data_IF_109080128293
#
_entry.id   IF_109080128293
#
_cell.length_a   1.000
_cell.length_b   1.000
_cell.length_c   1.000
_cell.angle_alpha   90.00
_cell.angle_beta   90.00
_cell.angle_gamma   90.00
#
_symmetry.space_group_name_H-M   'P 1'
#
loop_
_entity.id
_entity.type
_entity.pdbx_description
1 polymer ?
#
# COMPACT_ATOMS: atom_id res chain seq x y z
N UNK A 1 2.95 10.03 1.55
CA UNK A 1 3.18 8.78 2.45
C UNK A 1 1.93 7.68 1.75
N UNK A 2 2.21 6.53 1.57
CA UNK A 2 1.22 5.55 1.27
C UNK A 2 1.54 4.46 2.18
N UNK A 3 -0.11 4.42 2.65
CA UNK A 3 -0.43 3.50 4.13
C UNK A 3 -1.10 2.15 3.70
N UNK A 4 -1.03 0.81 3.72
CA UNK A 4 -1.38 -0.30 3.22
C UNK A 4 -2.04 -0.82 4.21
N UNK A 5 -3.66 -1.31 4.26
CA UNK A 5 -4.24 -1.76 5.33
C UNK A 5 -5.07 -3.20 5.06
N UNK A 6 -4.90 -4.17 6.00
CA UNK A 6 -5.37 -5.54 5.36
C UNK A 6 -6.19 -5.48 6.83
N UNK A 7 -6.91 -6.79 6.36
CA UNK A 7 -7.51 -7.03 7.47
C UNK A 7 -7.30 -8.79 8.26
N UNK A 8 -5.64 -8.73 7.45
CA UNK A 8 -5.43 -10.19 7.60
C UNK A 8 -3.95 -10.53 6.80
N UNK A 9 -3.50 -11.32 7.31
CA UNK A 9 -2.40 -11.49 6.63
C UNK A 9 -2.36 -12.95 6.03
N UNK A 10 -1.53 -13.10 4.89
CA UNK A 10 -1.90 -14.31 3.59
C UNK A 10 -0.82 -15.21 4.96
N UNK A 11 -1.33 -16.79 4.36
CA UNK A 11 -1.21 -18.00 4.63
C UNK A 11 0.16 -18.24 4.59
N UNK A 12 1.44 -18.11 5.83
CA UNK A 12 2.50 -18.20 5.26
C UNK A 12 3.67 -17.45 5.71
N UNK A 13 2.93 -16.23 5.92
CA UNK A 13 3.50 -15.05 6.63
C UNK A 13 3.49 -14.91 8.39
N UNK A 14 4.49 -14.82 9.32
CA UNK A 14 4.14 -15.20 10.38
C UNK A 14 4.01 -13.63 11.16
N UNK A 15 3.89 -13.02 10.37
CA UNK A 15 3.69 -11.79 10.86
C UNK A 15 3.85 -10.02 10.30
N UNK A 16 3.78 -8.74 10.67
CA UNK A 16 3.66 -8.11 9.93
C UNK A 16 5.34 -7.59 9.84
N UNK A 17 6.17 -7.77 10.27
CA UNK A 17 7.25 -7.84 10.36
C UNK A 17 8.34 -8.54 9.30
N UNK A 18 7.64 -9.50 9.18
CA UNK A 18 8.33 -10.37 8.27
C UNK A 18 7.90 -10.22 6.87
N UNK A 19 6.47 -9.29 6.55
CA UNK A 19 6.48 -8.56 5.30
C UNK A 19 6.76 -7.62 5.33
N UNK A 20 6.90 -7.06 6.36
CA UNK A 20 7.72 -5.32 6.14
C UNK A 20 9.02 -5.70 5.06
N UNK A 21 9.99 -7.06 5.95
CA UNK A 21 11.09 -7.23 5.32
C UNK A 21 10.97 -8.01 4.15
N UNK A 22 9.98 -8.28 3.91
CA UNK A 22 9.95 -8.88 1.82
C UNK A 22 9.64 -7.87 1.26
N UNK A 23 9.31 -6.71 1.73
CA UNK A 23 8.84 -5.29 1.04
C UNK A 23 10.29 -4.62 0.89
N UNK A 24 11.14 -4.59 1.85
CA UNK A 24 12.02 -3.30 2.17
C UNK A 24 12.90 -3.24 1.36
N UNK A 25 13.23 -4.93 0.82
CA UNK A 25 14.54 -4.93 -0.32
C UNK A 25 13.98 -4.29 -1.83
N UNK A 26 12.57 -3.78 -1.86
CA UNK A 26 12.05 -3.32 -2.90
C UNK A 26 11.83 -2.03 -2.68
N UNK A 27 11.33 -1.67 -1.60
CA UNK A 27 11.39 0.14 -1.14
C UNK A 27 12.38 0.97 -1.10
N UNK A 28 13.60 0.05 -1.01
CA UNK A 28 15.20 0.82 -0.51
C UNK A 28 15.83 2.20 -1.15
N UNK A 29 15.21 2.01 -2.72
CA UNK A 29 15.51 3.42 -3.28
C UNK A 29 14.63 4.07 -3.92
N UNK A 30 13.39 3.83 -3.19
CA UNK A 30 11.63 4.56 -3.87
C UNK A 30 11.57 5.59 -2.55
N UNK A 31 11.43 4.31 -1.16
CA UNK A 31 10.62 4.91 -0.18
C UNK A 31 11.54 3.95 1.16
N UNK A 32 10.67 4.47 2.00
CA UNK A 32 11.45 3.34 3.63
C UNK A 32 9.86 3.43 4.50
N UNK A 33 9.93 2.12 5.01
CA UNK A 33 9.18 1.23 5.69
C UNK A 33 8.91 2.37 7.40
N UNK A 34 7.74 3.49 7.29
CA UNK A 34 8.31 3.84 8.74
C UNK A 34 7.23 3.84 9.97
N UNK A 35 6.29 2.84 9.72
CA UNK A 35 5.80 1.88 10.66
C UNK A 35 4.91 0.64 10.19
N UNK A 36 4.45 -0.06 11.36
CA UNK A 36 4.23 -1.83 10.66
C UNK A 36 3.31 -2.17 11.84
N UNK A 37 2.27 -2.53 11.83
CA UNK A 37 1.93 -3.27 12.77
C UNK A 37 0.28 -4.13 12.29
N UNK A 38 -0.36 -4.92 12.82
CA UNK A 38 -1.47 -6.39 13.14
C UNK A 38 -1.83 -5.73 11.36
N UNK A 39 -2.47 -4.61 11.92
CA UNK A 39 -3.57 -4.16 10.26
C UNK A 39 -2.85 -3.08 9.46
N UNK A 40 -1.56 -3.05 9.45
CA UNK A 40 -0.72 -2.11 8.32
C UNK A 40 0.30 -2.19 8.12
N UNK A 41 0.91 -1.13 7.12
CA UNK A 41 1.90 -0.77 7.01
C UNK A 41 1.71 0.85 6.60
N UNK A 42 2.71 1.68 7.18
CA UNK A 42 3.05 3.15 6.25
C UNK A 42 4.50 3.23 5.53
N UNK A 43 4.43 3.68 4.52
CA UNK A 43 5.73 3.60 3.82
C UNK A 43 5.64 5.46 3.20
N UNK A 44 7.06 5.71 3.50
CA UNK A 44 7.39 6.96 3.21
C UNK A 44 8.07 7.15 1.78
N UNK A 45 7.34 7.60 0.78
CA UNK A 45 8.29 7.71 -0.30
C UNK A 45 9.38 8.81 -0.92
N UNK A 46 10.46 8.89 -1.13
CA UNK A 46 11.15 9.80 -1.42
C UNK A 46 11.03 10.99 -2.16
N UNK A 47 10.31 10.58 -3.36
CA UNK A 47 10.26 11.59 -4.78
C UNK A 47 8.10 11.35 -4.16
N UNK A 48 7.98 12.67 -4.30
CA UNK A 48 5.83 12.78 -4.69
C UNK A 48 5.93 12.02 -5.69
N UNK A 49 6.14 12.84 -6.70
CA UNK A 49 5.81 12.05 -8.38
C UNK A 49 5.83 10.66 -8.84
N UNK A 50 6.54 9.94 -7.62
CA UNK A 50 6.36 8.31 -7.96
C UNK A 50 5.99 7.75 -6.99
N UNK A 51 5.08 8.52 -6.28
CA UNK A 51 3.64 7.90 -5.09
C UNK A 51 2.70 6.91 -6.24
N UNK A 52 2.00 7.25 -7.11
CA UNK A 52 1.44 6.42 -8.03
C UNK A 52 1.95 4.77 -8.76
N UNK A 53 3.13 5.36 -9.14
CA UNK A 53 3.82 4.24 -9.80
C UNK A 53 4.21 2.69 -8.41
N UNK A 54 4.80 3.59 -7.30
CA UNK A 54 5.36 2.83 -6.15
C UNK A 54 3.77 2.04 -5.45
N UNK A 55 2.71 2.83 -5.10
CA UNK A 55 1.35 2.29 -5.16
C UNK A 55 1.19 1.12 -6.07
N UNK A 56 1.26 1.41 -7.50
CA UNK A 56 0.84 0.68 -8.63
C UNK A 56 1.82 -1.11 -8.33
N UNK A 57 3.36 -1.12 -7.60
CA UNK A 57 4.18 -1.49 -7.96
C UNK A 57 3.94 -2.74 -6.72
N UNK A 58 3.62 -2.16 -5.39
CA UNK A 58 3.19 -2.41 -3.90
C UNK A 58 1.70 -3.26 -4.30
N UNK A 59 0.82 -2.47 -5.20
CA UNK A 59 -0.39 -4.12 -5.26
C UNK A 59 -0.04 -5.00 -5.73
N UNK A 60 0.48 -5.55 -6.85
CA UNK A 60 1.05 -6.14 -7.45
C UNK A 60 1.78 -6.83 -6.69
N UNK A 61 2.64 -6.39 -5.86
CA UNK A 61 3.77 -7.66 -5.22
C UNK A 61 2.86 -8.12 -4.20
N UNK A 62 1.75 -7.41 -3.29
CA UNK A 62 0.97 -7.85 -2.39
C UNK A 62 0.05 -8.95 -2.50
N UNK A 63 -0.39 -8.90 -4.20
CA UNK A 63 -1.70 -9.21 -4.99
C UNK A 63 -0.36 -10.89 -5.21
N UNK A 64 0.85 -10.67 -5.34
CA UNK A 64 1.88 -11.97 -6.05
C UNK A 64 2.08 -12.74 -4.04
N UNK A 65 1.90 -11.90 -3.26
CA UNK A 65 2.45 -12.76 -2.05
C UNK A 65 0.97 -13.48 -1.61
N UNK A 66 -0.24 -13.28 -2.26
CA UNK A 66 -1.88 -13.69 -2.04
C UNK A 66 -2.88 -13.27 -0.96
N UNK A 67 -2.16 -11.62 -0.98
CA UNK A 67 -2.91 -10.68 0.15
C UNK A 67 -4.52 -10.34 -0.01
N UNK A 68 -5.14 -10.52 0.66
CA UNK A 68 -6.82 -10.81 1.18
C UNK A 68 -7.00 -9.31 -0.35
N UNK A 69 -8.21 -9.20 -0.88
CA UNK A 69 -8.61 -9.04 -1.49
C UNK A 69 -9.16 -7.46 -1.02
N UNK A 70 -9.14 -7.58 0.57
CA UNK A 70 -9.84 -6.58 1.27
C UNK A 70 -8.47 -5.95 1.64
N UNK A 71 -7.34 -5.68 1.12
CA UNK A 71 -6.66 -4.94 0.91
C UNK A 71 -6.18 -4.00 0.70
N UNK A 72 -6.12 -2.54 0.92
CA UNK A 72 -5.88 -1.38 0.60
C UNK A 72 -4.77 -0.34 0.53
N UNK A 73 -4.02 -0.15 -0.72
CA UNK A 73 -3.25 0.95 -0.41
C UNK A 73 -4.05 2.80 -0.43
N UNK A 74 -3.63 3.56 0.51
CA UNK A 74 -3.84 4.68 0.06
C UNK A 74 -2.79 5.82 0.09
N UNK A 75 -3.12 6.73 -0.59
CA UNK A 75 -2.13 7.88 -0.46
C UNK A 75 -2.78 9.25 -1.04
N UNK A 76 -2.28 10.39 -0.28
CA UNK A 76 -2.65 11.80 -0.18
C UNK A 76 -2.03 12.65 -1.12
N UNK A 77 -2.04 13.38 -1.93
CA UNK A 77 -1.79 14.44 -3.13
C UNK A 77 -2.67 15.92 -2.55
N UNK A 78 -2.12 16.90 -4.12
CA UNK A 78 -2.64 17.88 -4.16
C UNK A 78 -4.38 17.60 -4.75
N UNK A 79 -4.48 16.38 -5.45
CA UNK A 79 -5.67 16.43 -5.92
C UNK A 79 -6.81 15.78 -4.93
N UNK A 80 -6.22 15.14 -3.89
CA UNK A 80 -7.00 14.58 -2.76
C UNK A 80 -6.44 13.46 -1.99
N UNK A 81 -7.26 12.29 -1.63
CA UNK A 81 -7.08 11.08 -1.34
C UNK A 81 -7.30 10.06 -2.24
N UNK A 82 -6.40 9.41 -2.58
CA UNK A 82 -6.45 8.09 -3.75
C UNK A 82 -6.57 6.93 -2.78
N UNK A 83 -7.05 5.88 -3.54
CA UNK A 83 -7.47 4.80 -2.92
C UNK A 83 -7.11 3.42 -4.33
N UNK A 84 -6.49 1.88 -3.61
CA UNK A 84 -6.12 1.32 -4.33
C UNK A 84 -6.44 -0.69 -4.53
N UNK A 85 -6.78 -1.18 -4.56
CA UNK A 85 -6.85 -2.32 -4.61
C UNK A 85 -5.95 -3.08 -5.01
N UNK A 86 -5.46 -4.16 -3.92
CA UNK A 86 -4.15 -4.95 -3.79
C UNK A 86 -4.21 -5.60 -5.76
N UNK A 87 -5.81 -6.27 -5.81
CA UNK A 87 -6.88 -7.09 -6.41
C UNK A 87 -6.80 -6.67 -7.88
N UNK A 88 -6.45 -5.34 -7.66
CA UNK A 88 -7.16 -4.52 -9.42
C UNK A 88 -8.60 -3.81 -9.54
N UNK A 89 -9.14 -4.82 -8.33
CA UNK A 89 -10.94 -4.20 -8.29
C UNK A 89 -10.57 -2.74 -7.72
N UNK A 90 -10.39 -1.56 -9.05
CA UNK A 90 -10.24 -0.29 -8.69
C UNK A 90 -11.97 0.40 -8.45
N UNK A 91 -11.83 0.38 -6.97
CA UNK A 91 -13.24 0.84 -6.41
C UNK A 91 -13.25 2.50 -6.60
N UNK A 92 -13.91 3.26 -7.03
CA UNK A 92 -14.43 4.02 -7.67
C UNK A 92 -13.75 5.49 -6.28
N UNK A 93 -12.75 5.88 -6.49
CA UNK A 93 -12.42 7.34 -5.95
C UNK A 93 -13.79 8.05 -5.54
N UNK A 94 -14.14 8.30 -4.19
CA UNK A 94 -15.39 9.35 -3.71
C UNK A 94 -14.72 10.11 -3.67
N UNK A 95 -14.86 10.93 -4.94
CA UNK A 95 -14.55 12.70 -5.32
C UNK A 95 -15.44 13.26 -4.65
N UNK A 96 -15.40 13.29 -3.02
CA UNK A 96 -16.40 14.38 -2.67
C UNK A 96 -16.44 15.46 -3.45
N UNK A 97 -17.98 16.04 -4.38
CA UNK A 97 -18.18 17.55 -5.00
C UNK A 97 -18.61 17.66 -3.94
N UNK A 98 -18.02 18.65 -3.19
CA UNK A 98 -18.33 20.36 -2.64
C UNK A 98 -19.51 21.00 -3.80
N UNK A 99 -20.63 20.81 -3.32
CA UNK A 99 -21.41 21.67 -4.09
C UNK A 99 -21.41 22.92 -2.88
#
# INVERSE_FOLDING_TARGET
MVDIAWPELPRGIAGPDELADQLDASLRDRAGITSVDQHGLAVCVYRPGEVEALAADLADRLSIIGMSDRTYLSWRDDLGVHRRSVTGRRMATTGRRVA
#
